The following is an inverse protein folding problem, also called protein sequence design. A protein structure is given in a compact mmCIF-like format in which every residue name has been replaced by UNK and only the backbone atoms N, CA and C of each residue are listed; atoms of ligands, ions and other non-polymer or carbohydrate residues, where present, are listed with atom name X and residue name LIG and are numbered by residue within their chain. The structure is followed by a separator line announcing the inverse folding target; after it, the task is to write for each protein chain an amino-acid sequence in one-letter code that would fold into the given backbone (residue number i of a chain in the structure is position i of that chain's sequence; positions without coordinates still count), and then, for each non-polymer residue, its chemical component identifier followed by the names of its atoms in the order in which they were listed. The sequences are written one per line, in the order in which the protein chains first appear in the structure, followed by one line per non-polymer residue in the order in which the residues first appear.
data_IF_936060006602
#
_entry.id   IF_936060006602
#
_cell.length_a   1.000
_cell.length_b   1.000
_cell.length_c   1.000
_cell.angle_alpha   90.00
_cell.angle_beta   90.00
_cell.angle_gamma   90.00
#
_symmetry.space_group_name_H-M   'P 1'
#
loop_
_entity.id
_entity.type
_entity.pdbx_description
1 polymer ?
#
# COMPACT_ATOMS: atom_id res chain seq x y z
N UNK A 1 -4.87 -27.03 -9.94
CA UNK A 1 -5.80 -25.68 -10.04
C UNK A 1 -5.00 -24.66 -11.04
N UNK A 2 -5.54 -24.21 -11.87
CA UNK A 2 -5.04 -23.38 -13.04
C UNK A 2 -5.66 -21.91 -12.55
N UNK A 3 -6.60 -21.78 -11.50
CA UNK A 3 -7.57 -20.77 -11.21
C UNK A 3 -6.46 -19.01 -10.99
N UNK A 4 -5.55 -18.78 -10.25
CA UNK A 4 -5.35 -17.93 -10.10
C UNK A 4 -3.96 -17.47 -10.63
N UNK A 5 -2.89 -18.81 -11.03
CA UNK A 5 -1.45 -18.35 -11.22
C UNK A 5 -1.26 -17.62 -12.22
N UNK A 6 -1.90 -16.81 -13.00
CA UNK A 6 -1.59 -15.62 -14.29
C UNK A 6 -1.66 -14.56 -13.59
N UNK A 7 -2.33 -13.88 -12.67
CA UNK A 7 -3.00 -13.38 -11.15
C UNK A 7 -1.32 -13.14 -10.23
N UNK A 8 -1.58 -14.08 -9.83
CA UNK A 8 0.09 -14.26 -9.17
C UNK A 8 1.43 -13.91 -9.46
N UNK A 9 1.14 -14.91 -10.93
CA UNK A 9 3.05 -14.09 -11.67
C UNK A 9 3.01 -12.61 -12.06
N UNK A 10 1.57 -12.04 -12.34
CA UNK A 10 1.80 -10.85 -12.77
C UNK A 10 1.95 -10.19 -11.26
N UNK A 11 1.13 -10.15 -9.94
CA UNK A 11 1.56 -9.26 -9.11
C UNK A 11 3.21 -9.57 -8.27
N UNK A 12 3.51 -11.16 -8.49
CA UNK A 12 5.41 -11.24 -8.44
C UNK A 12 5.98 -10.80 -9.68
N UNK A 13 5.73 -10.36 -10.41
CA UNK A 13 6.29 -10.35 -11.63
C UNK A 13 6.35 -8.36 -11.42
N UNK A 14 6.05 -7.45 -10.96
CA UNK A 14 5.28 -6.46 -10.68
C UNK A 14 6.29 -6.12 -9.49
N UNK A 15 6.18 -6.99 -8.16
CA UNK A 15 7.28 -6.66 -7.42
C UNK A 15 9.38 -6.90 -7.79
N UNK A 16 8.99 -7.96 -8.64
CA UNK A 16 10.44 -8.55 -9.21
C UNK A 16 11.41 -7.65 -9.64
N UNK A 17 10.07 -7.47 -11.40
CA UNK A 17 10.99 -6.73 -12.24
C UNK A 17 11.00 -4.80 -11.58
N UNK A 18 10.06 -4.48 -11.25
CA UNK A 18 10.38 -2.95 -10.82
C UNK A 18 10.44 -2.39 -9.19
N UNK A 19 10.81 -3.25 -8.72
CA UNK A 19 10.72 -3.16 -7.30
C UNK A 19 9.80 -2.39 -6.42
N UNK A 20 8.55 -2.70 -7.03
CA UNK A 20 7.61 -1.93 -6.43
C UNK A 20 6.59 -2.85 -5.40
N UNK A 21 5.68 -2.64 -4.55
CA UNK A 21 5.33 -3.41 -3.53
C UNK A 21 3.56 -3.27 -4.07
N UNK A 22 2.73 -4.42 -3.96
CA UNK A 22 1.39 -4.52 -4.54
C UNK A 22 0.22 -4.75 -3.19
N UNK A 23 -0.49 -4.06 -2.68
CA UNK A 23 -1.61 -4.75 -2.21
C UNK A 23 -2.37 -4.60 -2.47
N UNK A 24 -3.69 -5.01 -2.43
CA UNK A 24 -4.74 -5.65 -2.32
C UNK A 24 -6.06 -5.47 -1.14
N UNK A 25 -6.82 -4.02 -1.38
CA UNK A 25 -7.92 -3.71 -0.19
C UNK A 25 -9.09 -4.54 -0.53
N UNK A 26 -9.57 -5.04 0.24
CA UNK A 26 -10.89 -5.63 0.57
C UNK A 26 -12.22 -4.67 1.51
N UNK A 27 -13.03 -4.32 0.38
CA UNK A 27 -14.08 -3.29 0.89
C UNK A 27 -15.55 -3.74 1.24
N UNK A 28 -15.73 -5.27 0.83
CA UNK A 28 -16.73 -6.00 0.53
C UNK A 28 -16.68 -7.06 0.90
N UNK A 29 -15.83 -7.90 1.84
CA UNK A 29 -15.25 -8.87 1.93
C UNK A 29 -15.27 -10.34 0.60
N UNK A 30 -14.97 -9.89 -0.21
CA UNK A 30 -14.81 -10.49 -1.24
C UNK A 30 -13.88 -11.68 -1.54
N UNK A 31 -12.62 -11.53 -1.00
CA UNK A 31 -10.97 -12.06 -0.83
C UNK A 31 -12.06 -13.28 0.27
N UNK A 32 -13.22 -13.30 1.19
CA UNK A 32 -12.87 -14.59 2.21
C UNK A 32 -14.25 -15.35 1.24
N UNK A 33 -14.67 -15.11 -0.01
CA UNK A 33 -15.87 -15.58 -0.72
C UNK A 33 -15.48 -17.22 -1.44
N UNK A 34 -13.86 -17.39 -1.42
CA UNK A 34 -13.24 -18.30 -1.89
C UNK A 34 -11.93 -18.90 -1.14
N UNK A 35 -11.57 -19.78 -0.71
CA UNK A 35 -10.45 -20.20 0.00
C UNK A 35 -8.91 -20.14 -0.69
N UNK A 36 -9.28 -20.51 -1.95
CA UNK A 36 -8.45 -20.39 -2.59
C UNK A 36 -8.15 -18.82 -3.22
N UNK A 37 -9.10 -18.33 -3.13
CA UNK A 37 -9.14 -16.73 -3.58
C UNK A 37 -7.77 -15.90 -2.22
N UNK A 38 -8.48 -16.35 -1.42
CA UNK A 38 -8.10 -15.93 0.08
C UNK A 38 -6.45 -16.25 -0.04
N UNK A 39 -5.99 -17.69 0.05
CA UNK A 39 -5.08 -18.25 0.09
C UNK A 39 -3.93 -17.74 -1.17
N UNK A 40 -4.23 -17.22 -2.14
CA UNK A 40 -3.49 -16.55 -3.13
C UNK A 40 -2.99 -15.14 -2.97
N UNK A 41 -4.40 -14.12 -2.40
CA UNK A 41 -4.29 -12.94 -1.66
C UNK A 41 -3.74 -12.29 -0.85
N UNK A 42 -3.93 -13.46 0.27
CA UNK A 42 -3.01 -13.11 1.50
C UNK A 42 -1.97 -12.46 1.99
N UNK A 43 -0.58 -12.79 0.81
CA UNK A 43 0.71 -12.11 0.89
C UNK A 43 0.26 -10.83 0.18
N UNK A 44 -0.65 -10.29 0.58
CA UNK A 44 -1.17 -8.83 -0.61
C UNK A 44 -1.95 -8.03 0.09
N UNK A 45 -2.37 -8.41 1.39
CA UNK A 45 -3.49 -7.63 2.03
C UNK A 45 -3.09 -6.45 2.81
N UNK A 46 -1.87 -6.37 2.83
CA UNK A 46 -1.03 -5.41 3.47
C UNK A 46 0.43 -4.76 3.15
N UNK A 47 1.21 -3.78 3.08
CA UNK A 47 2.25 -3.04 3.04
C UNK A 47 3.02 -4.18 4.22
N UNK A 48 4.08 -4.93 3.53
CA UNK A 48 5.23 -5.97 4.54
C UNK A 48 6.29 -5.30 4.36
N UNK A 49 6.67 -4.40 3.84
CA UNK A 49 7.77 -4.08 3.58
C UNK A 49 8.52 -3.63 4.71
N UNK A 50 10.04 -3.75 4.89
CA UNK A 50 10.57 -3.26 5.79
C UNK A 50 10.95 -1.68 6.70
N UNK A 51 10.75 -0.94 5.53
CA UNK A 51 10.08 0.42 5.90
C UNK A 51 8.54 0.63 6.60
N UNK A 52 7.51 0.16 5.82
CA UNK A 52 6.13 -0.43 6.16
C UNK A 52 5.96 -0.97 7.45
N UNK A 53 6.91 -1.55 7.76
CA UNK A 53 6.93 -2.64 9.30
C UNK A 53 7.60 -1.56 10.53
N UNK A 54 8.61 -1.06 9.78
CA UNK A 54 9.15 -0.45 10.73
C UNK A 54 8.16 1.47 11.00
N UNK A 55 7.73 1.64 10.37
CA UNK A 55 6.64 2.82 10.62
C UNK A 55 5.22 2.01 11.43
N UNK A 56 5.08 0.55 11.18
CA UNK A 56 3.55 0.44 11.82
C UNK A 56 3.72 -0.44 13.03
N UNK A 57 5.04 -0.51 13.75
CA UNK A 57 6.01 -1.00 14.61
C UNK A 57 5.05 -0.01 16.06
N UNK A 58 4.74 0.75 15.94
CA UNK A 58 3.98 1.85 16.80
C UNK A 58 3.14 1.92 16.82
N UNK A 59 2.59 2.20 17.77
CA UNK A 59 0.80 2.23 17.97
C UNK A 59 0.23 3.41 16.84
N UNK A 60 0.77 4.42 17.14
CA UNK A 60 0.69 6.08 16.55
C UNK A 60 0.52 5.45 14.87
N UNK A 61 1.98 4.79 14.89
CA UNK A 61 2.45 4.44 12.98
C UNK A 61 0.74 3.79 12.40
N UNK A 62 0.79 2.99 13.12
CA UNK A 62 0.00 1.42 12.99
C UNK A 62 -1.67 2.25 12.70
N UNK A 63 -2.26 2.51 14.02
CA UNK A 63 -3.73 3.01 13.36
C UNK A 63 -3.80 4.52 12.84
N UNK A 64 -2.28 5.07 12.15
CA UNK A 64 -2.29 6.17 10.97
C UNK A 64 -2.86 5.61 9.54
N UNK A 65 -2.04 4.44 9.50
CA UNK A 65 -2.10 3.36 8.25
C UNK A 65 -3.24 3.24 7.84
N UNK A 66 -4.26 1.89 9.22
CA UNK A 66 -5.42 1.77 9.60
C UNK A 66 -6.32 2.91 9.08
N UNK A 67 -6.23 4.11 9.49
CA UNK A 67 -7.23 5.52 9.46
C UNK A 67 -6.64 6.17 7.98
N UNK A 68 -6.28 4.97 7.18
CA UNK A 68 -6.02 5.74 5.79
C UNK A 68 -6.83 4.55 4.60
N UNK A 69 -7.84 3.31 5.26
CA UNK A 69 -8.68 2.64 4.72
C UNK A 69 -10.18 3.34 4.02
N UNK A 70 -10.84 4.30 5.10
CA UNK A 70 -12.19 5.12 4.51
C UNK A 70 -11.94 5.73 3.96
N UNK A 71 -10.79 7.00 3.77
CA UNK A 71 -10.45 7.51 2.29
C UNK A 71 -10.11 7.43 1.21
N UNK A 72 -9.14 6.31 1.31
CA UNK A 72 -8.98 5.17 0.26
C UNK A 72 -10.30 4.37 -0.45
N UNK A 73 -11.26 4.04 0.36
CA UNK A 73 -12.32 3.95 -0.32
C UNK A 73 -13.22 4.68 -0.72
N UNK A 74 -13.25 6.07 0.09
CA UNK A 74 -14.42 7.15 -1.09
C UNK A 74 -13.49 7.84 -2.13
N UNK A 75 -12.11 7.60 -2.31
CA UNK A 75 -11.58 8.06 -3.49
C UNK A 75 -12.17 6.75 -4.39
N UNK A 76 -12.14 5.97 -4.11
CA UNK A 76 -12.17 4.49 -5.02
C UNK A 76 -13.73 4.87 -5.40
N UNK A 77 -14.70 5.16 -4.86
CA UNK A 77 -16.07 5.86 -5.51
C UNK A 77 -15.99 6.49 -6.25
N UNK A 78 -15.07 7.58 -7.06
CA UNK A 78 -14.73 7.71 -8.21
C UNK A 78 -14.68 6.69 -9.46
N UNK A 79 -13.93 5.75 -9.37
CA UNK A 79 -14.29 4.10 -10.50
C UNK A 79 -13.27 4.44 -11.04
N UNK A 80 -12.24 5.47 -10.22
CA UNK A 80 -11.15 5.77 -12.04
C UNK A 80 -9.91 5.59 -11.45
N UNK A 81 -8.71 5.00 -12.02
CA UNK A 81 -7.50 5.00 -11.40
C UNK A 81 -6.92 6.61 -10.57
N UNK A 82 -6.08 6.24 -9.70
CA UNK A 82 -5.34 7.70 -8.90
C UNK A 82 -4.09 7.54 -8.69
N UNK A 83 -3.54 8.45 -8.37
CA UNK A 83 -2.21 8.29 -7.31
C UNK A 83 -2.80 9.04 -6.07
N UNK A 84 -1.55 8.70 -4.95
CA UNK A 84 -1.71 9.21 -3.82
C UNK A 84 -0.45 8.75 -2.77
N UNK A 85 -0.68 10.14 -1.70
CA UNK A 85 0.43 9.02 -0.85
C UNK A 85 -0.21 8.66 0.68
N UNK A 86 0.67 7.97 1.01
CA UNK A 86 0.33 7.33 2.52
C UNK A 86 0.53 8.41 3.48
N UNK A 87 0.51 8.37 4.88
CA UNK A 87 1.50 9.06 5.89
C UNK A 87 2.63 9.29 5.87
N UNK A 88 3.32 8.05 5.59
CA UNK A 88 4.33 7.29 5.56
C UNK A 88 5.07 7.82 4.45
N UNK A 89 4.30 8.89 3.60
CA UNK A 89 5.14 9.66 2.46
C UNK A 89 5.76 8.18 0.90
N UNK A 90 5.51 7.18 1.29
CA UNK A 90 5.36 6.65 0.12
C UNK A 90 3.88 6.71 -0.59
N UNK A 91 4.35 6.79 -2.42
CA UNK A 91 3.36 6.92 -3.43
C UNK A 91 2.62 6.03 -3.47
N UNK A 92 1.45 5.66 -4.48
CA UNK A 92 0.87 4.68 -4.60
C UNK A 92 -0.34 5.14 -5.45
N UNK A 93 0.18 4.34 -7.04
CA UNK A 93 -1.41 4.15 -7.96
C UNK A 93 -2.24 3.10 -7.01
N UNK A 94 -3.37 3.69 -7.12
CA UNK A 94 -4.18 2.63 -6.54
C UNK A 94 -5.31 2.78 -8.23
N UNK A 95 -5.82 1.57 -8.37
CA UNK A 95 -6.77 1.22 -9.72
C UNK A 95 -7.92 0.16 -8.60
N UNK A 96 -9.30 1.23 -8.37
CA UNK A 96 -9.98 0.49 -7.81
C UNK A 96 -10.89 -0.69 -8.64
N UNK A 97 -11.12 -1.94 -7.55
CA UNK A 97 -11.70 -2.82 -8.41
C UNK A 97 -13.74 -2.45 -7.91
N UNK A 98 -13.82 -2.09 -9.07
CA UNK A 98 -15.40 -1.92 -9.04
C UNK A 98 -16.45 -2.54 -10.16
N UNK A 99 -17.64 -2.56 -9.83
CA UNK A 99 -18.21 -2.20 -11.37
C UNK A 99 -19.36 -1.67 -11.27
N UNK A 100 -20.50 -0.97 -12.30
CA UNK A 100 -21.41 -0.22 -12.27
C UNK A 100 -21.81 0.33 -11.22
N UNK A 101 -21.89 0.05 -10.20
CA UNK A 101 -22.74 0.18 -9.13
C UNK A 101 -22.14 -0.18 -7.92
N UNK A 102 -21.07 -0.57 -7.62
CA UNK A 102 -20.25 -0.83 -6.69
C UNK A 102 -18.59 -1.07 -6.79
N UNK A 103 -17.69 -0.72 -5.33
CA UNK A 103 -16.80 -0.96 -5.24
C UNK A 103 -16.29 -2.22 -4.36
N UNK A 104 -15.89 -3.16 -4.46
CA UNK A 104 -15.28 -4.25 -3.70
C UNK A 104 -14.17 -4.14 -3.38
N UNK A 105 -13.06 -3.22 -3.74
CA UNK A 105 -11.87 -3.73 -3.20
C UNK A 105 -10.72 -2.17 -4.08
N UNK A 106 -9.77 -2.04 -3.96
CA UNK A 106 -8.49 -1.75 -5.10
C UNK A 106 -7.32 -2.29 -5.08
N UNK A 107 -6.60 -2.31 -6.16
CA UNK A 107 -5.36 -3.02 -5.97
C UNK A 107 -4.44 -1.28 -6.33
N UNK A 108 -3.48 -1.33 -5.33
CA UNK A 108 -2.48 -0.91 -5.01
C UNK A 108 -1.21 -1.05 -5.43
N UNK A 109 -0.31 -0.30 -5.93
CA UNK A 109 0.84 -0.40 -6.64
C UNK A 109 1.80 0.73 -5.71
N UNK A 110 2.42 0.80 -4.85
CA UNK A 110 3.59 1.40 -4.29
C UNK A 110 4.77 1.24 -4.01
N UNK A 111 5.56 1.70 -3.22
CA UNK A 111 6.97 2.28 -3.35
C UNK A 111 7.90 3.29 -4.12
N UNK A 112 7.37 4.23 -5.01
CA UNK A 112 7.53 4.87 -5.17
C UNK A 112 7.13 6.30 -4.62
N UNK A 113 7.84 7.44 -5.63
CA UNK A 113 7.41 8.83 -4.95
C UNK A 113 7.29 9.60 -6.44
N UNK A 114 6.10 10.70 -6.65
CA UNK A 114 6.37 11.20 -7.59
C UNK A 114 7.16 12.64 -7.59
N UNK A 115 6.47 13.26 -6.46
CA UNK A 115 7.00 14.65 -6.41
C UNK A 115 8.28 14.68 -5.14
N UNK A 116 9.52 15.69 -5.93
CA UNK A 116 10.62 15.57 -4.41
C UNK A 116 9.98 16.00 -3.23
N UNK A 117 10.43 15.50 -2.04
CA UNK A 117 10.68 16.50 -0.60
C UNK A 117 9.07 15.80 -0.30
N UNK A 118 7.68 15.49 -0.89
CA UNK A 118 6.98 15.12 -0.31
C UNK A 118 6.46 14.16 0.48
N UNK A 119 7.38 12.99 -0.18
CA UNK A 119 7.23 12.20 1.36
C UNK A 119 8.82 11.97 2.12
N UNK A 120 9.15 12.61 2.24
CA UNK A 120 10.04 13.17 3.23
C UNK A 120 9.31 13.85 4.28
N UNK A 121 8.29 15.34 3.74
CA UNK A 121 7.75 15.68 4.27
C UNK A 121 6.72 14.94 5.39
N UNK A 122 5.91 14.32 4.57
CA UNK A 122 4.70 13.28 5.14
C UNK A 122 5.47 12.37 6.38
N UNK A 123 6.64 12.09 6.04
CA UNK A 123 7.26 10.69 6.77
C UNK A 123 7.62 12.05 8.56
N UNK A 124 8.68 12.85 8.21
CA UNK A 124 8.36 13.88 9.01
C UNK A 124 7.94 14.27 9.93
N UNK A 125 6.40 14.97 9.47
CA UNK A 125 5.18 14.91 10.53
C UNK A 125 4.38 14.06 10.65
N UNK A 126 4.46 12.20 10.54
CA UNK A 126 4.07 11.21 10.89
C UNK A 126 5.09 11.06 12.05
N UNK A 127 6.56 10.99 12.07
CA UNK A 127 7.28 10.77 12.94
C UNK A 127 8.02 11.99 13.95
N UNK A 128 7.23 12.88 13.66
CA UNK A 128 7.50 14.38 14.95
C UNK A 128 7.95 13.84 16.49
N UNK A 129 6.91 12.94 16.79
CA UNK A 129 7.44 13.10 18.59
C UNK A 129 8.06 11.31 18.74
N UNK A 130 8.50 11.00 17.55
CA UNK A 130 9.11 9.87 17.39
C UNK A 130 10.60 9.85 18.04
N UNK A 131 11.44 8.79 18.80
CA UNK A 131 13.01 9.36 19.03
C UNK A 131 13.64 9.45 18.10
N UNK A 132 15.07 10.26 17.35
CA UNK A 132 15.68 10.54 16.52
C UNK A 132 16.64 9.13 15.93
N UNK A 133 16.40 8.05 16.36
CA UNK A 133 17.03 6.86 16.46
C UNK A 133 15.87 5.92 15.12
N UNK A 134 14.44 6.62 15.79
CA UNK A 134 13.90 5.69 14.78
C UNK A 134 13.61 6.57 13.50
N UNK A 135 13.49 7.82 13.58
CA UNK A 135 13.58 8.65 12.34
C UNK A 135 14.70 8.42 11.17
N UNK A 136 15.62 8.28 12.05
CA UNK A 136 17.22 7.91 11.18
C UNK A 136 16.84 6.17 10.60
N UNK A 137 16.41 5.51 11.19
CA UNK A 137 15.90 4.12 10.70
C UNK A 137 14.86 4.32 9.69
N UNK A 138 13.84 4.72 9.64
CA UNK A 138 12.89 4.63 8.90
C UNK A 138 13.25 6.03 7.69
N UNK A 139 13.92 6.61 7.90
CA UNK A 139 14.63 7.07 6.51
C UNK A 139 15.60 6.46 5.68
N UNK A 140 16.27 5.86 6.40
CA UNK A 140 17.49 4.97 5.55
C UNK A 140 16.82 3.61 4.68
N UNK A 141 15.77 3.21 5.43
CA UNK A 141 14.73 2.17 4.62
C UNK A 141 13.71 2.69 3.71
N UNK A 142 13.25 3.81 3.97
CA UNK A 142 12.68 4.72 2.72
C UNK A 142 13.67 5.56 1.31
N UNK A 143 15.14 5.47 2.15
CA UNK A 143 15.77 5.32 0.72
C UNK A 143 16.22 4.26 0.01
N UNK A 144 16.25 3.40 0.28
CA UNK A 144 16.49 2.51 0.28
C UNK A 144 15.50 1.24 -0.72
N UNK A 145 13.90 1.43 -0.05
CA UNK A 145 12.57 0.98 -0.63
C UNK A 145 11.81 1.49 -1.46
N UNK A 146 12.17 3.00 -1.24
CA UNK A 146 11.27 3.56 -2.47
C UNK A 146 11.60 4.42 -3.36
N UNK A 147 11.12 4.33 -4.40
CA UNK A 147 11.96 4.30 -5.69
C UNK A 147 11.75 6.07 -6.32
N UNK A 148 12.69 6.94 -6.73
CA UNK A 148 12.48 8.03 -7.27
C UNK A 148 11.60 7.73 -8.92
N UNK A 149 11.24 8.64 -9.28
CA UNK A 149 10.63 8.58 -10.62
C UNK A 149 11.63 9.00 -11.56
#
# INVERSE_FOLDING_TARGET
MPSYKIITSYLEHVKTAYSLDVTIKDYSGFIYTSEDLERVIRPYLAHCSPYCMCIKETENGYQRCLAQNKPLYQKCMQRKPFFGYCPAGLCELVVPIASKTKVYGSINVSHFALEEGKGDFLRERLLKKEPESRKIAARLLYQEFARPV
#
